data_IF_595328517341
#
_entry.id   IF_595328517341
#
_cell.length_a   1.000
_cell.length_b   1.000
_cell.length_c   1.000
_cell.angle_alpha   90.00
_cell.angle_beta   90.00
_cell.angle_gamma   90.00
#
_symmetry.space_group_name_H-M   'P 1'
#
loop_
_entity.id
_entity.type
_entity.pdbx_description
1 polymer ?
#
# COMPACT_ATOMS: atom_id res chain seq x y z
N UNK A 1 28.79 7.22 -0.70
CA UNK A 1 27.30 7.54 1.13
C UNK A 1 26.37 7.27 0.17
N UNK A 2 25.22 8.30 -0.75
CA UNK A 2 23.74 8.17 -1.11
C UNK A 2 23.43 6.87 -1.79
N UNK A 3 24.27 6.22 -1.89
CA UNK A 3 23.73 4.86 -2.79
C UNK A 3 24.01 3.50 -2.11
N UNK A 4 24.92 3.88 -1.06
CA UNK A 4 24.71 2.26 0.45
C UNK A 4 23.20 3.09 1.09
N UNK A 5 23.27 4.02 1.14
CA UNK A 5 21.81 3.88 2.37
C UNK A 5 20.90 3.93 1.34
N UNK A 6 20.76 3.90 0.12
CA UNK A 6 19.50 3.96 -0.66
C UNK A 6 19.38 2.37 -0.91
N UNK A 7 20.57 1.41 -1.09
CA UNK A 7 20.40 -0.02 -0.96
C UNK A 7 20.27 -0.49 0.71
N UNK A 8 20.54 0.33 1.53
CA UNK A 8 19.98 -0.15 2.70
C UNK A 8 18.33 -0.11 3.32
N UNK A 9 17.76 1.46 2.55
CA UNK A 9 16.45 1.14 2.68
C UNK A 9 15.56 0.39 1.95
N UNK A 10 16.10 0.36 0.58
CA UNK A 10 15.48 -0.56 -0.06
C UNK A 10 15.61 -2.05 0.57
N UNK A 11 16.28 -2.61 0.59
CA UNK A 11 16.66 -3.67 1.37
C UNK A 11 16.11 -4.01 2.40
N UNK A 12 16.36 -2.73 3.49
CA UNK A 12 14.78 -2.77 4.84
C UNK A 12 13.35 -3.31 4.23
N UNK A 13 13.05 -2.50 3.64
CA UNK A 13 11.71 -2.04 2.48
C UNK A 13 11.15 -3.71 2.84
N UNK A 14 12.19 -3.96 1.69
CA UNK A 14 11.87 -5.26 1.13
C UNK A 14 11.72 -6.94 2.22
N UNK A 15 12.78 -6.63 2.86
CA UNK A 15 12.83 -7.71 4.32
C UNK A 15 11.02 -7.57 4.79
N UNK A 16 10.41 -5.85 5.37
CA UNK A 16 9.42 -5.60 6.32
C UNK A 16 8.09 -5.78 5.10
N UNK A 17 8.36 -5.45 4.04
CA UNK A 17 7.26 -6.31 3.00
C UNK A 17 6.68 -7.61 3.25
N UNK A 18 8.18 -8.18 3.04
CA UNK A 18 8.20 -10.41 2.80
C UNK A 18 7.46 -10.23 4.19
N UNK A 19 8.11 -10.52 5.50
CA UNK A 19 7.78 -10.16 6.88
C UNK A 19 6.31 -10.19 6.66
N UNK A 20 5.74 -9.05 6.63
CA UNK A 20 4.58 -8.29 7.14
C UNK A 20 3.74 -9.27 6.35
N UNK A 21 3.91 -9.30 4.69
CA UNK A 21 3.06 -9.87 3.88
C UNK A 21 2.92 -11.32 4.37
N UNK A 22 4.01 -12.54 4.27
CA UNK A 22 3.89 -13.66 5.39
C UNK A 22 3.21 -13.74 6.08
N UNK A 23 3.25 -12.83 7.41
CA UNK A 23 2.51 -12.63 8.62
C UNK A 23 0.90 -12.99 8.28
N UNK A 24 0.67 -12.17 7.53
CA UNK A 24 -0.94 -12.19 7.02
C UNK A 24 -1.35 -13.38 6.30
N UNK A 25 -0.67 -14.40 5.74
CA UNK A 25 -0.82 -15.00 5.03
C UNK A 25 -0.53 -16.91 5.40
N UNK A 26 0.99 -16.44 6.67
CA UNK A 26 0.68 -18.08 6.52
C UNK A 26 0.38 -18.97 7.71
N UNK A 27 -1.34 -18.39 7.52
CA UNK A 27 -2.32 -19.51 8.66
C UNK A 27 -2.97 -20.42 7.77
N UNK A 28 -3.67 -19.61 6.37
CA UNK A 28 -4.17 -20.22 5.70
C UNK A 28 -3.25 -20.54 4.13
N UNK A 29 -1.83 -20.18 4.17
CA UNK A 29 -1.58 -20.65 2.64
C UNK A 29 -0.13 -21.27 2.98
N UNK A 30 0.44 -22.11 2.01
CA UNK A 30 2.13 -22.37 1.81
C UNK A 30 2.95 -21.69 1.49
N UNK A 31 4.04 -21.59 2.31
CA UNK A 31 4.99 -20.56 2.27
C UNK A 31 5.20 -20.67 0.64
N UNK A 32 5.33 -21.29 -0.04
CA UNK A 32 5.86 -21.60 -1.67
C UNK A 32 5.30 -20.10 -1.89
N UNK A 33 3.28 -20.45 -1.82
CA UNK A 33 2.22 -19.81 -2.49
C UNK A 33 2.45 -18.42 -1.86
N UNK A 34 2.89 -18.22 -0.72
CA UNK A 34 2.72 -16.80 -0.22
C UNK A 34 4.71 -16.05 -0.59
N UNK A 35 5.31 -16.46 -0.99
CA UNK A 35 6.63 -15.72 -1.08
C UNK A 35 6.66 -15.65 -2.94
N UNK A 36 6.13 -16.71 -3.54
CA UNK A 36 5.83 -16.61 -5.07
C UNK A 36 4.80 -15.32 -5.18
N UNK A 37 3.85 -15.02 -4.64
CA UNK A 37 3.18 -13.83 -4.87
C UNK A 37 3.84 -12.58 -4.24
N UNK A 38 4.29 -13.01 -3.30
CA UNK A 38 5.16 -11.39 -2.87
C UNK A 38 6.14 -10.81 -4.11
N UNK A 39 7.10 -11.95 -3.95
CA UNK A 39 8.25 -11.94 -5.25
C UNK A 39 7.49 -11.10 -6.54
N UNK A 40 6.35 -12.15 -7.31
CA UNK A 40 5.46 -10.73 -8.25
C UNK A 40 4.98 -9.65 -8.05
N UNK A 41 4.06 -9.31 -7.02
CA UNK A 41 4.28 -7.80 -6.31
C UNK A 41 5.50 -7.15 -6.23
N UNK A 42 6.31 -7.95 -5.55
CA UNK A 42 8.04 -6.76 -5.77
C UNK A 42 8.25 -6.83 -7.31
N UNK A 43 8.02 -7.42 -8.27
CA UNK A 43 8.34 -7.24 -9.50
C UNK A 43 7.82 -6.15 -10.02
N UNK A 44 6.58 -6.77 -10.08
CA UNK A 44 5.70 -5.93 -10.61
C UNK A 44 5.78 -4.42 -10.14
N UNK A 45 6.00 -4.03 -8.73
CA UNK A 45 6.90 -2.69 -8.56
C UNK A 45 7.95 -2.72 -9.08
N UNK A 46 8.93 -3.17 -8.67
CA UNK A 46 9.97 -2.81 -9.64
C UNK A 46 10.35 -2.51 -11.35
N UNK A 47 9.26 -3.19 -11.76
CA UNK A 47 8.76 -3.22 -13.06
C UNK A 47 8.02 -1.89 -13.43
N UNK A 48 7.29 -1.55 -12.97
CA UNK A 48 6.65 -0.23 -12.84
C UNK A 48 7.93 1.02 -12.04
N UNK A 49 8.43 1.11 -11.59
CA UNK A 49 9.61 1.77 -11.14
C UNK A 49 10.45 2.33 -12.35
N UNK A 50 10.66 1.15 -12.74
CA UNK A 50 11.34 1.17 -14.01
C UNK A 50 10.93 2.28 -14.92
N UNK A 51 9.90 1.46 -15.65
CA UNK A 51 9.09 2.03 -16.48
C UNK A 51 8.93 3.88 -16.20
N UNK A 52 8.82 4.20 -14.55
CA UNK A 52 8.31 5.87 -14.67
C UNK A 52 9.81 5.85 -14.42
N UNK A 53 11.22 5.50 -14.46
CA UNK A 53 12.22 6.38 -14.45
C UNK A 53 12.56 7.03 -15.44
N UNK A 54 12.07 5.84 -16.66
CA UNK A 54 12.51 6.26 -18.22
C UNK A 54 11.37 7.04 -18.69
N UNK A 55 10.28 6.81 -18.43
CA UNK A 55 9.25 7.44 -19.42
C UNK A 55 8.09 8.00 -18.45
N UNK A 56 8.01 8.39 -17.21
CA UNK A 56 7.34 9.60 -16.46
C UNK A 56 7.75 9.29 -14.95
N UNK A 57 8.70 9.71 -14.54
CA UNK A 57 9.13 9.95 -13.19
C UNK A 57 8.23 10.53 -12.16
N UNK A 58 7.36 11.91 -12.44
CA UNK A 58 6.47 11.97 -11.63
C UNK A 58 5.39 10.98 -10.98
N UNK A 59 5.18 9.44 -12.24
CA UNK A 59 4.38 8.83 -12.03
C UNK A 59 4.84 7.83 -11.02
N UNK A 60 6.04 7.35 -10.54
CA UNK A 60 6.59 6.17 -9.99
C UNK A 60 6.09 5.43 -9.12
N UNK A 61 5.39 6.44 -8.18
CA UNK A 61 4.21 5.63 -7.37
C UNK A 61 2.87 5.10 -7.78
N UNK A 62 1.84 5.83 -8.63
CA UNK A 62 1.04 5.12 -9.50
C UNK A 62 1.44 3.77 -10.67
N UNK A 63 2.62 4.02 -11.36
CA UNK A 63 3.16 2.82 -11.98
C UNK A 63 3.40 1.82 -10.71
N UNK A 64 4.11 1.91 -9.54
CA UNK A 64 4.62 1.19 -9.04
C UNK A 64 4.05 0.45 -8.15
N UNK A 65 2.45 1.60 -7.91
CA UNK A 65 0.96 0.40 -7.10
C UNK A 65 0.06 -0.26 -8.48
N UNK A 66 0.51 0.60 -9.42
CA UNK A 66 -0.34 -0.70 -10.48
C UNK A 66 0.28 -1.99 -10.70
N UNK A 67 1.73 -2.08 -11.17
CA UNK A 67 2.80 -3.26 -11.32
C UNK A 67 2.62 -3.85 -10.09
N UNK A 68 2.70 -3.65 -8.56
CA UNK A 68 2.22 -4.47 -7.82
C UNK A 68 1.11 -4.96 -7.36
N UNK A 69 0.09 -4.41 -8.10
CA UNK A 69 -1.13 -4.49 -7.76
C UNK A 69 -1.46 -5.77 -9.03
N UNK A 70 -0.95 -5.63 -10.25
CA UNK A 70 -1.19 -7.11 -10.88
C UNK A 70 -0.11 -8.21 -10.26
N UNK A 71 1.22 -7.76 -9.76
CA UNK A 71 1.57 -8.92 -9.36
C UNK A 71 0.92 -9.51 -8.49
N UNK A 72 -0.01 -8.59 -7.38
CA UNK A 72 -0.90 -9.79 -6.34
C UNK A 72 -2.30 -10.54 -7.20
N UNK A 73 -2.56 -9.74 -8.60
CA UNK A 73 -3.53 -10.31 -9.44
C UNK A 73 -2.81 -11.84 -9.88
N UNK A 74 -1.79 -11.38 -9.93
CA UNK A 74 -1.14 -12.66 -10.56
C UNK A 74 -1.16 -13.85 -10.18
N UNK A 75 -0.88 -13.45 -8.76
CA UNK A 75 -0.76 -14.42 -7.26
C UNK A 75 -2.57 -15.18 -6.92
N UNK A 76 -3.28 -14.21 -6.73
CA UNK A 76 -4.36 -14.48 -6.47
C UNK A 76 -5.01 -15.73 -7.65
N UNK A 77 -4.71 -15.38 -9.47
CA UNK A 77 -5.21 -16.27 -10.09
C UNK A 77 -4.82 -17.25 -9.88
N UNK A 78 -3.36 -17.41 -9.97
CA UNK A 78 -2.58 -18.49 -10.19
C UNK A 78 -2.81 -19.41 -8.81
N UNK A 79 -2.48 -19.47 -7.84
CA UNK A 79 -2.72 -19.54 -6.25
C UNK A 79 -4.22 -19.94 -5.78
N UNK A 80 -5.14 -19.57 -6.81
CA UNK A 80 -6.54 -19.44 -6.03
C UNK A 80 -6.53 -18.45 -4.52
N UNK A 81 -5.75 -17.71 -4.38
CA UNK A 81 -6.00 -16.81 -2.86
C UNK A 81 -6.77 -16.20 -2.71
N UNK A 82 -7.30 -15.74 -1.48
CA UNK A 82 -8.59 -14.97 -0.94
C UNK A 82 -8.14 -13.63 -1.57
N UNK A 83 -9.15 -13.38 -2.25
CA UNK A 83 -8.49 -11.41 -2.94
C UNK A 83 -8.33 -10.56 -1.65
N UNK A 84 -9.10 -10.32 -0.99
CA UNK A 84 -9.55 -9.74 0.13
C UNK A 84 -8.07 -9.83 1.25
N UNK A 85 -7.78 -11.11 1.55
CA UNK A 85 -6.88 -11.51 2.83
C UNK A 85 -5.78 -11.27 2.00
N UNK A 86 -5.23 -11.59 0.55
CA UNK A 86 -4.05 -11.04 -0.17
C UNK A 86 -3.71 -9.62 -0.34
N UNK A 87 -4.82 -8.82 -0.54
CA UNK A 87 -5.02 -7.55 -0.59
C UNK A 87 -4.67 -6.63 0.38
N UNK A 88 -5.24 -6.91 1.35
CA UNK A 88 -4.61 -6.53 2.78
C UNK A 88 -3.55 -6.64 3.37
N UNK A 89 -2.29 -7.70 2.72
CA UNK A 89 -1.47 -7.81 3.04
C UNK A 89 -0.33 -7.42 2.25
N UNK A 90 -0.72 -6.93 0.66
CA UNK A 90 -0.76 -6.52 0.03
C UNK A 90 -0.21 -4.77 0.00
N UNK A 91 -1.46 -4.30 0.41
CA UNK A 91 -1.64 -2.33 1.37
C UNK A 91 -0.70 -2.29 2.40
N UNK A 92 -0.46 -3.39 3.51
CA UNK A 92 0.29 -3.39 4.61
C UNK A 92 1.62 -3.27 4.21
N UNK A 93 1.91 -4.44 3.50
CA UNK A 93 3.25 -4.08 2.64
C UNK A 93 3.21 -2.85 2.17
N UNK A 94 2.88 -2.70 1.37
CA UNK A 94 2.62 -1.52 0.18
C UNK A 94 2.79 0.03 1.20
N UNK A 95 2.20 -0.13 1.79
CA UNK A 95 2.50 1.28 3.16
C UNK A 95 4.12 0.93 3.82
N UNK A 96 4.94 0.08 3.83
CA UNK A 96 5.80 0.10 4.43
C UNK A 96 6.79 0.22 3.30
N UNK A 97 6.79 0.04 2.39
CA UNK A 97 7.47 0.33 1.08
C UNK A 97 7.59 1.80 0.52
N UNK A 98 6.25 2.05 0.61
CA UNK A 98 6.43 3.95 0.62
C UNK A 98 6.57 4.80 1.97
N UNK A 99 6.42 4.12 2.77
CA UNK A 99 7.56 4.47 3.84
C UNK A 99 8.41 4.83 3.88
N UNK A 100 9.11 3.63 3.20
CA UNK A 100 10.93 3.53 3.34
C UNK A 100 11.52 4.55 2.08
N UNK A 101 10.22 4.71 1.20
CA UNK A 101 10.71 5.52 0.54
C UNK A 101 10.63 7.25 0.54
N UNK A 102 10.06 7.58 1.75
CA UNK A 102 9.75 8.57 2.15
C UNK A 102 10.58 8.95 3.21
N UNK A 103 11.21 8.26 3.95
CA UNK A 103 12.12 8.25 5.09
C UNK A 103 13.60 8.21 4.59
N UNK A 104 13.84 7.81 3.57
CA UNK A 104 14.77 7.85 2.37
C UNK A 104 14.89 9.57 2.00
N UNK A 105 13.68 9.91 1.53
CA UNK A 105 14.05 11.15 0.81
C UNK A 105 13.99 12.26 1.65
N UNK A 106 13.26 12.01 3.40
CA UNK A 106 13.23 12.75 4.42
C UNK A 106 15.18 13.03 5.32
N UNK A 107 15.81 11.97 4.73
CA UNK A 107 16.72 11.31 4.85
C UNK A 107 18.36 12.35 4.30
N UNK A 108 17.92 11.92 2.83
CA UNK A 108 18.57 12.64 1.89
C UNK A 108 18.72 14.38 1.58
N UNK A 109 17.37 14.17 1.35
CA UNK A 109 16.82 15.87 0.74
C UNK A 109 16.46 16.94 1.92
N UNK A 110 15.87 16.45 3.25
CA UNK A 110 15.71 17.08 4.49
C UNK A 110 14.57 17.80 4.35
N UNK A 111 13.13 17.10 3.24
CA UNK A 111 12.50 17.59 2.95
C UNK A 111 11.13 17.41 3.57
N UNK A 112 10.74 18.41 4.32
CA UNK A 112 9.59 18.46 5.47
C UNK A 112 8.55 17.83 5.14
N UNK A 113 7.73 18.07 3.77
CA UNK A 113 6.68 16.77 3.25
C UNK A 113 7.14 15.48 3.66
N UNK A 114 8.71 15.24 3.32
CA UNK A 114 8.23 13.49 3.04
C UNK A 114 8.63 13.21 4.77
N UNK A 115 9.03 13.83 5.46
CA UNK A 115 8.79 13.76 7.05
C UNK A 115 7.46 13.29 7.82
N UNK A 116 6.87 14.88 7.50
CA UNK A 116 5.44 14.40 7.41
C UNK A 116 4.49 13.39 7.23
N UNK A 117 5.08 12.89 5.64
CA UNK A 117 4.25 11.58 5.07
C UNK A 117 4.68 10.39 5.78
N UNK A 118 6.00 10.18 6.06
CA UNK A 118 6.34 8.96 6.81
C UNK A 118 5.66 9.01 8.48
N UNK A 119 5.24 10.19 9.04
CA UNK A 119 4.57 10.48 10.25
C UNK A 119 3.39 10.26 9.74
N UNK A 120 2.77 10.13 8.51
CA UNK A 120 1.31 9.70 8.24
C UNK A 120 1.19 8.13 7.80
N UNK A 121 2.36 7.93 7.39
CA UNK A 121 2.59 6.09 7.01
C UNK A 121 2.64 5.69 8.18
N UNK A 122 3.57 6.09 9.40
CA UNK A 122 3.15 5.33 10.72
C UNK A 122 2.20 5.23 11.67
N UNK A 123 1.09 6.67 11.68
CA UNK A 123 0.30 6.43 12.33
C UNK A 123 -0.97 5.55 11.29
N UNK A 124 -0.77 5.47 10.04
CA UNK A 124 -1.33 4.64 8.96
C UNK A 124 -1.31 2.99 9.51
N UNK A 125 -0.12 2.45 9.77
CA UNK A 125 0.08 1.34 10.37
C UNK A 125 -0.10 1.06 11.43
N UNK A 126 0.31 1.93 12.10
CA UNK A 126 -0.49 1.53 13.64
C UNK A 126 -2.21 1.50 14.14
N UNK A 127 -2.60 2.49 12.99
CA UNK A 127 -4.36 2.48 12.78
C UNK A 127 -4.60 1.03 12.22
N UNK A 128 -3.82 0.50 10.91
CA UNK A 128 -4.28 -0.88 10.76
C UNK A 128 -3.96 -1.90 12.17
N UNK A 129 -3.38 -1.97 12.40
CA UNK A 129 -3.21 -2.93 13.41
C UNK A 129 -4.18 -2.90 14.83
N UNK A 130 -4.34 -1.51 14.97
CA UNK A 130 -5.40 -1.10 15.79
C UNK A 130 -6.85 -1.91 15.42
N UNK A 131 -7.22 -1.07 14.56
CA UNK A 131 -8.65 -2.09 13.25
C UNK A 131 -8.53 -3.60 13.56
N UNK A 132 -7.21 -4.12 12.74
CA UNK A 132 -7.19 -5.65 12.97
C UNK A 132 -7.48 -6.33 14.13
N UNK A 133 -7.16 -5.25 15.17
CA UNK A 133 -7.50 -6.14 16.39
C UNK A 133 -9.05 -6.09 16.48
N UNK A 134 -9.81 -4.97 16.43
CA UNK A 134 -11.20 -4.82 16.93
C UNK A 134 -11.87 -4.70 15.65
N UNK A 135 -12.30 -4.88 14.71
CA UNK A 135 -13.38 -4.73 12.93
C UNK A 135 -14.20 -5.84 13.70
N UNK A 136 -14.53 -6.82 14.19
CA UNK A 136 -15.19 -7.68 14.52
C UNK A 136 -16.40 -6.95 15.11
N UNK A 137 -16.10 -6.34 16.15
CA UNK A 137 -16.72 -5.18 17.20
C UNK A 137 -17.50 -4.13 16.66
N UNK A 138 -17.39 -3.78 15.61
CA UNK A 138 -18.23 -2.40 14.85
C UNK A 138 -19.49 -2.76 14.35
N UNK A 139 -20.19 -2.63 15.09
CA UNK A 139 -21.74 -2.46 14.86
C UNK A 139 -22.30 -2.02 13.29
N UNK A 140 -21.35 -1.63 12.64
CA UNK A 140 -22.10 -1.52 11.57
C UNK A 140 -21.52 -2.26 10.08
N UNK A 141 -20.21 -2.72 10.96
CA UNK A 141 -19.31 -3.88 9.79
C UNK A 141 -20.49 -5.38 10.21
N UNK A 142 -20.86 -5.88 9.71
CA UNK A 142 -21.53 -6.87 10.05
C UNK A 142 -21.33 -8.12 9.46
N UNK A 143 -20.68 -8.27 8.45
CA UNK A 143 -19.78 -9.05 7.52
C UNK A 143 -18.91 -10.14 9.12
N UNK A 144 -18.21 -9.20 9.22
CA UNK A 144 -17.14 -9.39 10.38
C UNK A 144 -15.70 -10.62 9.28
N UNK A 145 -15.77 -10.31 7.73
CA UNK A 145 -14.50 -10.76 6.96
C UNK A 145 -13.50 -10.01 7.14
N UNK A 146 -12.53 -10.35 6.37
CA UNK A 146 -11.02 -10.04 6.42
C UNK A 146 -11.39 -9.34 5.17
N UNK A 147 -10.20 -8.11 5.57
CA UNK A 147 -9.87 -7.09 4.41
C UNK A 147 -10.37 -5.84 5.29
N UNK A 148 -11.17 -5.33 5.82
CA UNK A 148 -11.91 -4.37 6.59
C UNK A 148 -10.62 -3.66 6.52
N UNK A 149 -9.82 -3.37 7.47
CA UNK A 149 -8.49 -2.91 8.04
C UNK A 149 -7.65 -2.38 6.60
N UNK A 150 -7.60 -3.26 5.94
CA UNK A 150 -6.68 -2.90 4.85
C UNK A 150 -7.30 -2.07 3.89
N UNK A 151 -8.81 -2.36 4.04
CA UNK A 151 -9.12 -1.10 3.25
C UNK A 151 -9.96 0.24 3.49
N UNK A 152 -9.47 0.36 4.74
CA UNK A 152 -10.20 1.85 5.36
C UNK A 152 -8.49 2.23 5.98
N UNK A 153 -7.99 1.82 5.89
CA UNK A 153 -6.05 2.65 5.62
C UNK A 153 -5.74 2.62 4.20
N UNK A 154 -6.39 1.70 3.00
CA UNK A 154 -6.09 2.38 1.67
C UNK A 154 -6.68 3.73 1.45
N UNK A 155 -8.33 3.39 1.94
CA UNK A 155 -8.97 4.29 2.00
C UNK A 155 -9.00 5.78 2.23
N UNK A 156 -8.38 6.01 3.21
CA UNK A 156 -8.18 6.91 4.82
C UNK A 156 -6.63 7.40 3.70
N UNK A 157 -5.79 6.29 3.34
CA UNK A 157 -4.76 7.04 2.76
C UNK A 157 -4.86 7.92 1.43
N UNK A 158 -5.38 7.32 0.69
CA UNK A 158 -5.70 7.86 -1.19
C UNK A 158 -6.24 9.24 -0.41
N UNK A 159 -7.32 9.19 0.35
CA UNK A 159 -8.05 10.07 1.03
C UNK A 159 -7.24 11.94 1.20
N UNK A 160 -6.71 11.32 2.21
CA UNK A 160 -5.55 12.19 2.97
C UNK A 160 -4.61 12.67 1.79
N UNK A 161 -3.96 11.78 0.64
CA UNK A 161 -3.48 12.63 -0.34
C UNK A 161 -4.11 13.08 -1.44
N UNK A 162 -5.37 13.02 -1.41
CA UNK A 162 -6.39 13.77 -2.37
C UNK A 162 -7.00 15.42 -1.57
N UNK A 163 -6.73 15.11 -0.37
CA UNK A 163 -6.94 16.38 0.47
C UNK A 163 -5.74 17.44 0.60
N UNK A 164 -4.18 16.88 0.81
CA UNK A 164 -3.30 17.55 0.24
C UNK A 164 -2.93 17.53 -0.70
N UNK A 165 -3.23 17.43 -1.70
CA UNK A 165 -3.29 17.72 -3.49
C UNK A 165 -3.83 18.63 -3.59
N UNK A 166 -4.88 19.34 -2.49
CA UNK A 166 -5.62 20.80 -3.16
C UNK A 166 -4.41 21.66 -2.76
N UNK A 167 -3.96 22.12 -1.43
CA UNK A 167 -2.89 22.91 -1.47
C UNK A 167 -1.76 22.91 -1.68
N UNK A 168 -1.16 21.15 -1.72
CA UNK A 168 0.53 21.23 -1.69
C UNK A 168 0.50 20.38 -2.80
N UNK A 169 1.10 20.90 -3.96
CA UNK A 169 1.79 19.79 -5.32
C UNK A 169 2.80 19.62 -5.18
N UNK A 170 3.64 19.77 -4.30
CA UNK A 170 5.15 19.34 -4.62
C UNK A 170 5.37 18.72 -3.43
N UNK A 171 4.91 17.10 -3.09
CA UNK A 171 4.91 15.81 -1.98
C UNK A 171 5.19 15.10 -3.13
N UNK A 172 6.31 14.57 -2.96
CA UNK A 172 7.21 13.76 -3.36
C UNK A 172 7.13 12.51 -4.14
N UNK A 173 5.37 12.34 -4.41
CA UNK A 173 4.84 10.94 -4.85
C UNK A 173 3.50 11.76 -5.92
N UNK A 174 3.35 13.13 -6.15
CA UNK A 174 2.07 14.08 -6.48
C UNK A 174 2.41 13.40 -7.96
N UNK A 175 1.79 13.74 -8.77
CA UNK A 175 1.50 13.98 -10.43
C UNK A 175 0.98 15.33 -10.48
N UNK A 176 1.15 16.30 -9.85
CA UNK A 176 0.84 18.07 -10.50
C UNK A 176 -1.22 17.76 -10.00
N UNK A 177 -1.91 18.44 -11.05
CA UNK A 177 -3.22 18.47 -10.46
C UNK A 177 -4.26 17.14 -10.19
N UNK A 178 -3.74 16.64 -11.45
CA UNK A 178 -4.23 15.13 -11.36
C UNK A 178 -4.37 14.66 -10.36
N UNK A 179 -3.48 14.83 -9.13
CA UNK A 179 -2.87 13.58 -8.29
C UNK A 179 -4.98 13.69 -7.52
N UNK A 180 -5.03 14.91 -6.80
CA UNK A 180 -6.61 15.26 -6.68
C UNK A 180 -7.87 14.21 -7.15
N UNK A 181 -7.57 14.40 -8.13
CA UNK A 181 -8.45 13.13 -8.83
C UNK A 181 -8.02 12.16 -8.82
N UNK A 182 -6.98 11.37 -9.39
CA UNK A 182 -6.71 9.84 -8.94
C UNK A 182 -6.78 9.39 -7.40
N UNK A 183 -6.38 10.16 -6.86
CA UNK A 183 -6.39 9.54 -5.12
C UNK A 183 -7.64 10.10 -4.78
N UNK A 184 -8.71 10.88 -5.46
CA UNK A 184 -10.15 10.63 -5.02
C UNK A 184 -10.88 10.01 -5.59
N UNK A 185 -11.12 8.88 -6.17
CA UNK A 185 -11.61 7.99 -7.13
C UNK A 185 -10.77 6.86 -6.20
N UNK A 186 -9.62 6.91 -6.54
CA UNK A 186 -9.16 5.72 -5.43
C UNK A 186 -9.53 5.59 -3.90
N UNK A 187 -9.98 6.81 -3.12
CA UNK A 187 -10.70 6.40 -2.08
C UNK A 187 -11.63 6.12 -2.04
N UNK A 188 -12.42 6.77 -3.15
CA UNK A 188 -13.78 6.37 -3.25
C UNK A 188 -14.36 4.75 -3.34
N UNK A 189 -13.56 4.33 -4.82
CA UNK A 189 -12.85 2.89 -4.54
C UNK A 189 -13.22 1.85 -3.24
N UNK A 190 -12.20 2.23 -2.81
CA UNK A 190 -11.84 1.47 -1.51
C UNK A 190 -12.78 1.24 -0.64
N UNK A 191 -13.80 2.58 -0.07
CA UNK A 191 -14.91 2.92 0.45
C UNK A 191 -15.76 2.15 -0.58
N UNK A 192 -15.94 2.51 -0.85
CA UNK A 192 -17.30 1.06 -2.07
C UNK A 192 -16.96 -0.49 -2.09
N UNK A 193 -15.90 -0.89 -1.99
CA UNK A 193 -15.47 -1.66 -1.39
C UNK A 193 -15.79 -2.54 -0.07
N UNK A 194 -15.39 -1.46 1.04
CA UNK A 194 -15.79 -1.20 2.28
C UNK A 194 -17.18 -1.97 2.72
N UNK A 195 -17.73 -1.16 1.88
CA UNK A 195 -19.38 -1.12 2.03
C UNK A 195 -19.99 -2.25 1.36
N UNK A 196 -19.54 -2.70 0.30
CA UNK A 196 -19.77 -4.25 -0.19
C UNK A 196 -19.66 -5.29 0.69
N UNK A 197 -18.30 -5.06 1.67
CA UNK A 197 -17.40 -6.07 2.46
C UNK A 197 -18.60 -5.95 3.48
N UNK A 198 -18.91 -4.98 3.85
CA UNK A 198 -19.85 -4.15 5.16
C UNK A 198 -21.26 -5.25 4.90
N UNK A 199 -21.70 -5.28 4.26
CA UNK A 199 -23.25 -6.09 3.94
C UNK A 199 -23.08 -7.45 4.45
N UNK A 200 -23.98 -7.69 5.26
CA UNK A 200 -24.14 -9.62 5.38
C UNK A 200 -24.81 -9.85 3.92
N UNK A 201 -23.61 -10.92 3.47
CA UNK A 201 -24.46 -11.72 2.31
C UNK A 201 -25.30 -12.34 2.76
N UNK A 202 -26.56 -12.38 1.92
CA UNK A 202 -27.54 -13.39 2.59
C UNK A 202 -27.31 -14.51 2.28
#
# INVERSE_FOLDING_TARGET
MPLILNISFTFAAVLLFLFFFWQKLKEDYTRNQVFTTAFYTLFGVGAGNIIANFFAAPWWFYLGLVGGSLGILVGIFRFKLRIFETVEGGILGGLILILFAFLHDFTINKTVFSGIGSVVLILGIFLYFLLNKHYKHFTWYASGKVGFSGLVIAGGFFLIRSLVALKFLSVLSFVGSYETLISGVAAFVCFLLLFNLARKSP
#
